data_IF_897115919979
#
_entry.id   IF_897115919979
#
_cell.length_a   1.000
_cell.length_b   1.000
_cell.length_c   1.000
_cell.angle_alpha   90.00
_cell.angle_beta   90.00
_cell.angle_gamma   90.00
#
_symmetry.space_group_name_H-M   'P 1'
#
loop_
_entity.id
_entity.type
_entity.pdbx_description
1 polymer ?
#
# COMPACT_ATOMS: atom_id res chain seq x y z
N UNK A 1 12.00 2.38 3.09
CA UNK A 1 13.12 3.37 2.15
C UNK A 1 12.26 3.78 1.21
N UNK A 2 12.63 5.54 1.33
CA UNK A 2 11.79 6.17 0.32
C UNK A 2 11.98 6.42 -0.97
N UNK A 3 11.37 6.30 -2.01
CA UNK A 3 11.83 6.95 -3.29
C UNK A 3 11.29 8.19 -4.37
N UNK A 4 11.61 9.18 -3.85
CA UNK A 4 11.40 10.38 -4.27
C UNK A 4 11.84 10.84 -5.93
N UNK A 5 10.94 10.90 -7.01
CA UNK A 5 11.35 11.20 -8.01
C UNK A 5 10.52 12.54 -8.43
N UNK A 6 11.80 13.31 -9.67
CA UNK A 6 11.89 14.68 -9.68
C UNK A 6 12.36 14.60 -11.44
N UNK A 7 11.35 13.95 -12.53
CA UNK A 7 11.78 14.04 -13.52
C UNK A 7 12.00 15.08 -14.61
N UNK A 8 11.52 16.44 -14.57
CA UNK A 8 11.63 17.78 -14.51
C UNK A 8 13.47 18.03 -15.36
N UNK A 9 13.45 18.10 -16.45
CA UNK A 9 14.53 19.07 -17.04
C UNK A 9 15.13 20.52 -16.39
N UNK A 10 14.12 20.54 -15.65
CA UNK A 10 14.21 22.11 -15.54
C UNK A 10 13.62 22.35 -13.74
N UNK A 11 14.03 21.34 -13.07
CA UNK A 11 13.82 21.51 -12.00
C UNK A 11 14.78 22.36 -11.24
N UNK A 12 13.71 23.48 -10.11
CA UNK A 12 14.61 24.01 -9.55
C UNK A 12 13.73 24.45 -8.34
N UNK A 13 14.53 24.48 -6.98
CA UNK A 13 14.14 24.41 -5.63
C UNK A 13 13.77 25.63 -5.45
N UNK A 14 13.42 26.47 -5.86
CA UNK A 14 13.13 28.26 -6.54
C UNK A 14 11.62 28.26 -6.82
N UNK A 15 11.11 27.21 -7.60
CA UNK A 15 9.56 26.43 -7.70
C UNK A 15 9.03 25.95 -6.95
N UNK A 16 7.91 26.49 -7.44
CA UNK A 16 6.88 25.26 -6.53
C UNK A 16 6.18 24.63 -7.05
N UNK A 17 6.27 22.99 -7.18
CA UNK A 17 5.28 22.20 -7.79
C UNK A 17 4.26 21.19 -6.91
N UNK A 18 3.59 20.83 -7.43
CA UNK A 18 2.39 19.74 -7.26
C UNK A 18 3.13 18.34 -6.56
N UNK A 19 3.18 18.07 -5.13
CA UNK A 19 3.10 16.91 -5.15
C UNK A 19 2.24 15.47 -5.14
N UNK A 20 3.14 14.43 -5.34
CA UNK A 20 1.96 13.17 -5.36
C UNK A 20 2.71 12.35 -3.93
N UNK A 21 1.80 12.09 -3.25
CA UNK A 21 1.84 10.95 -2.09
C UNK A 21 1.28 9.33 -3.06
N UNK A 22 2.06 8.32 -3.44
CA UNK A 22 1.71 7.15 -3.80
C UNK A 22 1.52 5.75 -2.96
N UNK A 23 0.57 5.51 -2.77
CA UNK A 23 -0.21 4.43 -1.98
C UNK A 23 0.25 2.99 -2.49
N UNK A 24 0.76 1.88 -2.51
CA UNK A 24 1.27 1.05 -3.69
C UNK A 24 -0.40 0.03 -3.38
N UNK A 25 -0.06 -0.72 -4.07
CA UNK A 25 -1.60 -2.09 -3.93
C UNK A 25 -0.64 -2.99 -2.56
N UNK A 26 -1.78 -3.98 -2.18
CA UNK A 26 -1.36 -4.72 -1.03
C UNK A 26 -0.85 -5.79 -1.22
N UNK A 27 0.40 -6.08 -0.56
CA UNK A 27 1.71 -7.12 -0.74
C UNK A 27 2.63 -6.36 -1.63
N UNK A 28 1.98 -5.39 -2.47
CA UNK A 28 3.55 -4.58 -3.65
C UNK A 28 4.56 -4.43 -2.82
N UNK A 29 5.40 -4.11 -3.58
CA UNK A 29 6.77 -3.03 -3.39
C UNK A 29 6.72 -1.61 -4.04
N UNK A 30 7.93 -0.77 -3.98
CA UNK A 30 7.37 0.39 -4.82
C UNK A 30 8.36 0.48 -5.60
N UNK A 31 8.93 -0.82 -6.21
CA UNK A 31 9.53 -0.81 -7.36
C UNK A 31 8.52 -1.33 -8.72
N UNK A 32 7.25 -1.80 -7.78
CA UNK A 32 6.26 -2.14 -9.23
C UNK A 32 5.17 -1.31 -9.56
N UNK A 33 3.67 -1.26 -9.81
CA UNK A 33 3.03 -0.44 -10.35
C UNK A 33 3.48 0.81 -9.77
N UNK A 34 3.41 0.99 -8.31
CA UNK A 34 3.47 2.25 -7.71
C UNK A 34 4.75 2.88 -8.39
N UNK A 35 6.02 2.49 -8.34
CA UNK A 35 6.86 3.38 -8.69
C UNK A 35 6.87 3.74 -10.54
N UNK A 36 6.22 3.02 -11.03
CA UNK A 36 5.88 3.01 -12.21
C UNK A 36 5.48 4.19 -12.58
N UNK A 37 3.85 4.78 -11.95
CA UNK A 37 2.71 5.51 -11.53
C UNK A 37 3.78 7.10 -11.40
N UNK A 38 4.53 6.52 -10.05
CA UNK A 38 5.55 7.78 -9.83
C UNK A 38 6.64 8.25 -10.97
N UNK A 39 6.88 7.58 -12.00
CA UNK A 39 7.75 7.93 -12.67
C UNK A 39 6.89 8.67 -13.64
N UNK A 40 6.14 8.37 -14.06
CA UNK A 40 5.27 8.54 -14.92
C UNK A 40 4.71 10.16 -14.73
N UNK A 41 4.36 10.33 -13.73
CA UNK A 41 3.70 11.70 -13.01
C UNK A 41 4.87 12.74 -12.65
N UNK A 42 5.90 11.81 -12.45
CA UNK A 42 7.45 12.96 -12.46
C UNK A 42 7.53 13.14 -13.28
N UNK A 43 7.65 13.14 -15.12
CA UNK A 43 7.83 13.08 -16.20
C UNK A 43 6.93 14.02 -16.56
N UNK A 44 5.68 14.31 -15.78
CA UNK A 44 4.81 15.18 -16.18
C UNK A 44 4.69 16.32 -15.35
N UNK A 45 6.11 16.44 -14.63
CA UNK A 45 6.25 17.60 -14.25
C UNK A 45 6.11 17.57 -12.33
N UNK A 46 5.03 16.73 -11.86
CA UNK A 46 4.66 16.19 -10.35
C UNK A 46 6.46 16.20 -9.55
N UNK A 47 6.32 16.49 -8.50
CA UNK A 47 7.15 15.81 -7.70
C UNK A 47 6.41 14.34 -7.20
N UNK A 48 6.71 13.65 -7.11
CA UNK A 48 6.55 12.08 -6.36
C UNK A 48 7.17 11.25 -5.78
N UNK A 49 5.88 11.19 -4.42
CA UNK A 49 7.49 10.14 -3.66
C UNK A 49 6.00 8.67 -3.52
N UNK A 50 7.00 7.41 -3.07
CA UNK A 50 6.66 6.16 -3.55
C UNK A 50 7.56 5.35 -1.93
N UNK A 51 7.06 4.53 -1.15
CA UNK A 51 7.50 4.05 -0.23
C UNK A 51 6.73 2.03 0.17
N UNK A 52 8.27 1.73 0.00
CA UNK A 52 7.68 -0.11 0.42
C UNK A 52 6.93 0.41 2.20
N UNK A 53 5.86 -0.84 2.27
CA UNK A 53 5.35 -0.36 3.50
C UNK A 53 6.01 -0.77 4.28
N UNK A 54 5.67 -0.51 5.68
CA UNK A 54 6.19 -1.43 6.94
C UNK A 54 6.15 -3.17 6.56
N UNK A 55 6.92 -3.66 6.73
CA UNK A 55 6.87 -5.36 6.60
C UNK A 55 7.18 -6.08 5.36
N UNK A 56 7.80 -4.63 4.11
CA UNK A 56 7.63 -5.05 2.48
C UNK A 56 8.72 -4.49 2.16
N UNK A 57 9.41 -5.10 0.98
CA UNK A 57 10.64 -4.76 0.44
C UNK A 57 11.70 -4.32 0.90
N UNK A 58 12.15 -3.43 1.21
CA UNK A 58 13.48 -2.94 1.77
C UNK A 58 13.13 -1.88 3.12
N UNK A 59 11.58 -1.54 3.30
CA UNK A 59 11.27 -1.06 4.65
C UNK A 59 11.21 -2.39 6.22
N UNK A 60 11.57 -1.78 7.37
CA UNK A 60 11.84 -2.12 8.09
C UNK A 60 10.61 -3.59 8.54
N UNK A 61 10.79 -4.15 9.88
CA UNK A 61 9.41 -4.48 10.76
C UNK A 61 9.62 -6.56 10.59
N UNK A 62 9.00 -6.65 11.69
CA UNK A 62 9.13 -8.27 11.78
C UNK A 62 7.90 -8.52 12.23
N UNK A 63 6.75 -9.93 12.16
CA UNK A 63 7.41 -10.93 11.14
C UNK A 63 7.08 -10.17 9.13
N UNK A 64 8.28 -10.60 8.73
CA UNK A 64 8.02 -10.01 7.04
C UNK A 64 6.47 -10.41 6.49
N UNK A 65 6.05 -9.52 5.78
CA UNK A 65 4.86 -9.86 4.54
C UNK A 65 3.71 -9.67 5.77
N UNK A 66 3.75 -8.56 6.70
CA UNK A 66 2.00 -8.30 7.40
C UNK A 66 1.66 -6.92 6.95
N UNK A 67 -0.05 -7.15 6.52
CA UNK A 67 -0.62 -6.02 6.10
C UNK A 67 -1.52 -5.58 7.17
N UNK A 68 -0.92 -4.63 7.29
CA UNK A 68 -1.56 -4.61 8.99
C UNK A 68 -2.30 -2.77 9.13
N UNK A 69 -3.37 -2.57 8.56
CA UNK A 69 -3.90 -1.27 8.32
C UNK A 69 -3.71 -0.31 8.73
N UNK A 70 -3.50 -0.03 10.22
CA UNK A 70 -2.91 0.84 11.10
C UNK A 70 -1.45 1.46 10.09
N UNK A 71 -0.82 0.61 10.16
CA UNK A 71 0.68 1.14 9.70
C UNK A 71 0.88 1.17 7.89
N UNK A 72 -0.06 0.50 7.45
CA UNK A 72 -0.13 1.05 6.01
C UNK A 72 -0.62 3.07 6.00
N UNK A 73 -1.44 3.34 6.94
CA UNK A 73 -2.29 4.42 7.36
C UNK A 73 -0.76 5.24 7.63
N UNK A 74 -0.10 5.15 8.55
CA UNK A 74 0.95 5.76 8.83
C UNK A 74 2.32 5.66 8.02
N UNK A 75 2.26 4.57 7.36
CA UNK A 75 3.19 4.61 6.08
C UNK A 75 2.89 6.06 5.44
N UNK A 76 1.63 5.98 5.15
CA UNK A 76 1.46 7.42 3.73
C UNK A 76 1.20 8.27 4.59
N UNK A 77 1.32 8.56 5.97
CA UNK A 77 1.38 9.90 6.60
C UNK A 77 2.69 10.15 6.95
N UNK A 78 3.69 9.04 7.10
CA UNK A 78 5.28 9.04 6.81
C UNK A 78 5.79 9.63 5.55
N UNK A 79 5.34 9.17 4.06
CA UNK A 79 5.43 10.27 3.14
C UNK A 79 4.87 11.15 2.98
N UNK A 80 3.82 11.49 3.10
CA UNK A 80 3.38 13.06 3.67
C UNK A 80 4.87 13.80 4.37
N UNK A 81 4.76 13.61 5.77
CA UNK A 81 5.90 14.31 6.22
C UNK A 81 7.08 14.49 5.51
N UNK A 82 7.53 13.43 5.27
CA UNK A 82 8.97 13.49 4.15
C UNK A 82 8.95 14.49 2.74
N UNK A 83 7.62 14.51 2.26
CA UNK A 83 7.54 15.44 1.12
C UNK A 83 7.19 16.83 1.43
N UNK A 84 6.20 16.83 2.35
CA UNK A 84 5.73 18.39 2.93
C UNK A 84 6.87 19.32 2.80
N UNK A 85 8.33 18.88 3.39
CA UNK A 85 9.71 19.73 3.70
C UNK A 85 10.31 19.53 2.45
N UNK A 86 10.26 18.67 1.27
CA UNK A 86 10.63 18.42 0.11
C UNK A 86 11.12 19.79 -0.26
N UNK A 87 12.41 20.28 -1.17
CA UNK A 87 12.51 21.38 -1.52
C UNK A 87 11.62 21.51 -2.86
N UNK A 88 11.11 22.79 -3.20
CA UNK A 88 10.21 22.89 -4.57
C UNK A 88 8.94 21.99 -4.05
N UNK A 89 8.47 21.90 -3.17
CA UNK A 89 7.12 21.12 -3.15
C UNK A 89 6.07 22.67 -2.57
N UNK A 90 5.17 22.45 -3.24
CA UNK A 90 4.04 23.68 -2.89
C UNK A 90 3.31 22.85 -1.72
N UNK A 91 3.57 23.17 0.15
CA UNK A 91 2.76 22.16 0.99
C UNK A 91 1.37 22.43 0.64
N UNK A 92 0.49 23.42 0.26
CA UNK A 92 -0.52 24.01 -0.07
C UNK A 92 -1.27 22.31 -1.22
N UNK A 93 -0.31 21.89 -2.29
CA UNK A 93 -0.45 21.52 -3.32
C UNK A 93 -0.05 19.57 -3.18
N UNK A 94 -0.51 19.68 -1.96
CA UNK A 94 0.02 17.91 -1.56
C UNK A 94 -1.29 16.37 -1.79
N UNK A 95 -0.96 16.08 -3.16
CA UNK A 95 -2.08 14.77 -3.27
C UNK A 95 -1.68 13.76 -3.44
N UNK A 96 -2.94 13.02 -2.95
CA UNK A 96 -2.60 11.50 -3.29
C UNK A 96 -2.86 10.18 -4.08
N UNK A 97 -2.09 9.81 -4.70
CA UNK A 97 -2.74 8.68 -5.58
C UNK A 97 -2.65 7.00 -5.11
N UNK A 98 -3.71 6.48 -4.92
CA UNK A 98 -3.94 5.15 -4.45
C UNK A 98 -4.25 4.04 -5.15
N UNK A 99 -3.56 3.19 -5.13
CA UNK A 99 -3.49 1.94 -6.10
C UNK A 99 -3.72 0.72 -5.51
N UNK A 100 -5.41 -0.12 -5.84
CA UNK A 100 -5.98 -1.48 -5.48
C UNK A 100 -6.25 -0.86 -4.06
N UNK A 101 -5.50 -2.16 -2.92
CA UNK A 101 -5.91 -2.05 -1.32
C UNK A 101 -5.49 -0.49 -0.71
N UNK A 102 -4.42 0.15 -1.71
CA UNK A 102 -3.60 1.15 -1.51
C UNK A 102 -4.63 2.29 -1.16
N UNK A 103 -5.38 2.14 -2.31
CA UNK A 103 -6.67 3.33 -2.44
C UNK A 103 -7.45 3.75 -1.37
N UNK A 104 -7.93 2.33 -0.51
CA UNK A 104 -8.17 2.19 1.06
C UNK A 104 -8.08 3.13 1.66
N UNK A 105 -6.72 2.61 1.91
CA UNK A 105 -5.73 2.95 2.99
C UNK A 105 -5.55 4.53 2.76
N UNK A 106 -5.28 5.16 1.44
CA UNK A 106 -5.36 6.47 1.31
C UNK A 106 -6.10 7.24 1.83
N UNK A 107 -7.49 6.69 1.30
CA UNK A 107 -9.03 7.54 1.62
C UNK A 107 -9.09 7.37 3.02
N UNK A 108 -8.52 6.58 4.05
CA UNK A 108 -8.47 6.51 5.46
C UNK A 108 -7.90 7.32 6.03
N UNK A 109 -6.15 7.73 5.67
CA UNK A 109 -5.40 8.56 5.43
C UNK A 109 -6.27 10.04 5.47
N UNK A 110 -6.65 10.28 3.98
CA UNK A 110 -7.14 11.59 4.04
C UNK A 110 -8.21 12.00 4.71
N UNK A 111 -8.79 11.09 5.21
CA UNK A 111 -10.03 11.53 6.29
C UNK A 111 -9.55 12.29 7.60
N UNK A 112 -8.34 11.83 7.98
CA UNK A 112 -7.71 12.23 9.45
C UNK A 112 -6.44 13.03 8.98
N UNK A 113 -5.61 13.10 7.93
CA UNK A 113 -4.19 14.13 7.58
C UNK A 113 -5.18 15.00 6.39
N UNK A 114 -5.25 16.80 6.55
CA UNK A 114 -6.06 17.30 5.94
C UNK A 114 -4.61 18.07 5.16
N UNK A 115 -3.72 17.61 5.43
CA UNK A 115 -2.44 18.15 4.42
C UNK A 115 -2.55 17.26 3.45
N UNK A 116 -3.48 16.49 2.88
CA UNK A 116 -3.76 15.84 1.14
C UNK A 116 -5.09 16.80 1.11
N UNK A 117 -4.80 17.08 -0.05
CA UNK A 117 -5.87 18.02 -0.63
C UNK A 117 -6.67 17.49 -1.90
N UNK A 118 -6.17 16.56 -2.46
CA UNK A 118 -6.78 15.65 -3.59
C UNK A 118 -6.43 14.49 -3.18
N UNK A 119 -7.35 13.38 -3.80
CA UNK A 119 -7.03 12.21 -3.80
C UNK A 119 -7.77 11.04 -5.04
N UNK A 120 -6.82 10.35 -5.62
CA UNK A 120 -7.36 9.64 -6.65
C UNK A 120 -6.50 8.11 -6.43
N UNK A 121 -7.81 7.42 -6.99
CA UNK A 121 -7.25 6.21 -6.69
C UNK A 121 -7.54 5.32 -8.44
N UNK A 122 -6.99 4.33 -8.25
CA UNK A 122 -7.19 3.08 -9.63
C UNK A 122 -7.39 2.14 -9.05
N UNK A 123 -8.40 1.29 -9.34
CA UNK A 123 -8.86 -0.17 -9.54
C UNK A 123 -8.94 -0.31 -7.81
N UNK A 124 -9.68 0.69 -7.05
CA UNK A 124 -9.39 0.68 -5.24
C UNK A 124 -11.11 -0.21 -5.01
N UNK A 125 -10.14 -0.59 -3.69
CA UNK A 125 -11.92 -1.77 -2.71
C UNK A 125 -11.27 -1.46 -1.33
N UNK A 126 -12.31 -1.56 -0.38
CA UNK A 126 -12.31 -1.50 0.64
C UNK A 126 -11.78 -2.89 1.04
N UNK A 127 -10.60 -2.85 1.88
CA UNK A 127 -9.64 -4.01 2.29
C UNK A 127 -10.58 -4.87 3.49
N UNK A 128 -11.09 -3.73 4.41
CA UNK A 128 -11.90 -4.35 5.56
C UNK A 128 -13.21 -5.04 4.97
N UNK A 129 -14.19 -4.57 3.85
CA UNK A 129 -15.53 -4.64 3.46
C UNK A 129 -14.73 -6.46 2.96
N UNK A 130 -13.75 -6.28 1.76
CA UNK A 130 -13.33 -7.45 1.45
C UNK A 130 -12.89 -8.97 2.28
N UNK A 131 -12.15 -8.13 3.63
CA UNK A 131 -11.79 -9.31 4.28
C UNK A 131 -13.05 -9.96 5.33
N UNK A 132 -13.95 -9.13 5.20
CA UNK A 132 -15.53 -9.64 6.21
C UNK A 132 -15.90 -10.15 5.25
N UNK A 133 -16.60 -9.52 4.11
CA UNK A 133 -18.21 -10.09 3.23
C UNK A 133 -16.96 -10.90 2.19
N UNK A 134 -16.15 -10.84 1.92
CA UNK A 134 -15.62 -11.77 0.40
C UNK A 134 -15.81 -11.07 -1.00
N UNK A 135 -16.05 -11.89 -1.79
CA UNK A 135 -17.33 -11.09 -3.29
C UNK A 135 -18.26 -11.92 -3.09
N UNK A 136 -19.31 -10.78 -3.39
CA UNK A 136 -20.57 -10.70 -3.34
C UNK A 136 -21.40 -11.61 -1.89
N UNK A 137 -20.38 -11.12 -0.42
CA UNK A 137 -20.52 -11.44 0.56
C UNK A 137 -20.95 -13.10 0.97
N UNK A 138 -19.64 -13.78 -0.04
CA UNK A 138 -19.73 -15.16 -0.04
C UNK A 138 -19.38 -15.83 0.90
N UNK A 139 -18.67 -14.57 2.29
CA UNK A 139 -17.88 -15.22 3.39
C UNK A 139 -18.69 -14.29 4.30
N UNK A 140 -19.53 -14.14 4.50
CA UNK A 140 -19.96 -12.65 5.55
C UNK A 140 -20.53 -13.61 7.21
N UNK A 141 -20.96 -14.70 6.75
CA UNK A 141 -21.34 -15.85 8.20
C UNK A 141 -20.24 -16.48 8.46
N UNK A 142 -19.16 -16.80 7.37
CA UNK A 142 -17.76 -16.94 8.59
C UNK A 142 -16.82 -16.46 9.11
N UNK A 143 -17.01 -14.98 9.16
CA UNK A 143 -16.40 -14.52 9.79
C UNK A 143 -15.98 -14.61 11.36
N UNK A 144 -16.84 -15.12 12.48
CA UNK A 144 -16.49 -15.70 13.78
C UNK A 144 -15.93 -17.47 13.66
N UNK A 145 -15.60 -17.78 12.53
CA UNK A 145 -14.66 -19.39 12.50
C UNK A 145 -13.79 -18.27 11.96
N UNK A 146 -13.30 -17.63 11.09
CA UNK A 146 -11.99 -16.98 10.94
C UNK A 146 -11.27 -16.78 11.98
N UNK A 147 -12.54 -15.68 12.80
CA UNK A 147 -11.41 -15.45 13.93
C UNK A 147 -10.88 -16.09 14.77
N UNK A 148 -12.03 -17.12 15.32
CA UNK A 148 -11.25 -18.57 15.84
C UNK A 148 -9.81 -19.29 15.15
N UNK A 149 -10.58 -19.61 13.85
CA UNK A 149 -9.10 -20.07 13.72
C UNK A 149 -7.57 -19.22 13.49
N UNK A 150 -7.59 -17.80 13.70
CA UNK A 150 -6.72 -16.70 13.71
C UNK A 150 -5.84 -17.14 15.05
N UNK A 151 -6.79 -17.15 16.24
CA UNK A 151 -6.73 -17.48 17.29
C UNK A 151 -6.22 -18.26 17.78
N UNK A 152 -6.94 -19.52 17.11
CA UNK A 152 -5.43 -20.91 17.29
C UNK A 152 -4.47 -20.69 16.38
N UNK A 153 -4.08 -19.91 15.44
CA UNK A 153 -2.70 -20.41 14.84
C UNK A 153 -1.87 -19.40 15.51
N UNK A 154 -2.70 -18.11 16.28
CA UNK A 154 -1.73 -16.92 17.52
C UNK A 154 -0.66 -18.21 18.58
N UNK A 155 -1.96 -19.17 19.18
CA UNK A 155 -1.50 -19.71 20.37
C UNK A 155 -0.65 -20.98 19.60
N UNK A 156 -0.79 -21.59 18.64
CA UNK A 156 0.22 -22.73 17.83
C UNK A 156 1.74 -21.52 17.82
N UNK A 157 1.61 -20.58 17.37
CA UNK A 157 2.49 -19.86 17.03
C UNK A 157 3.33 -19.36 18.42
N UNK A 158 2.91 -18.82 19.47
CA UNK A 158 3.41 -18.94 20.88
C UNK A 158 4.09 -20.07 21.46
N UNK A 159 3.26 -21.38 21.11
CA UNK A 159 3.33 -22.44 21.89
C UNK A 159 4.85 -23.52 20.95
N UNK A 160 5.02 -23.51 19.48
CA UNK A 160 6.20 -23.63 18.91
C UNK A 160 7.19 -22.61 18.67
N UNK A 161 7.03 -21.55 18.66
CA UNK A 161 8.01 -20.63 18.82
C UNK A 161 8.15 -20.40 17.00
N UNK A 162 7.19 -20.51 16.28
CA UNK A 162 7.67 -20.66 14.62
C UNK A 162 6.35 -19.47 14.53
N UNK A 163 6.50 -18.59 13.19
CA UNK A 163 5.87 -18.44 12.50
C UNK A 163 5.17 -19.09 11.43
N UNK A 164 3.86 -18.81 11.16
CA UNK A 164 2.65 -19.32 10.42
C UNK A 164 1.91 -18.52 9.09
N UNK A 165 2.48 -18.43 8.05
CA UNK A 165 2.38 -17.78 6.96
C UNK A 165 0.89 -18.18 6.36
N UNK A 166 -0.21 -17.40 6.30
CA UNK A 166 -0.82 -18.31 5.10
C UNK A 166 -0.13 -18.54 3.98
N UNK A 167 -1.05 -19.74 3.42
CA UNK A 167 -0.70 -20.62 2.35
C UNK A 167 0.22 -19.70 0.87
N UNK A 168 1.31 -20.50 0.46
CA UNK A 168 2.21 -19.58 -0.51
C UNK A 168 1.05 -19.70 -1.64
N UNK A 169 0.81 -18.32 -2.34
CA UNK A 169 0.08 -18.85 -3.64
C UNK A 169 1.01 -19.70 -4.76
N UNK A 170 2.04 -19.51 -4.89
CA UNK A 170 2.47 -20.75 -5.87
C UNK A 170 2.68 -21.65 -5.76
N UNK A 171 2.13 -22.85 -3.82
CA UNK A 171 1.41 -23.74 -3.55
C UNK A 171 -0.14 -24.18 -4.31
N UNK A 172 -0.59 -23.08 -4.44
CA UNK A 172 -2.08 -23.35 -4.75
C UNK A 172 -2.39 -23.69 -5.79
N UNK A 173 -3.02 -24.81 -5.63
CA UNK A 173 -3.48 -25.81 -7.01
C UNK A 173 -4.84 -24.43 -7.19
N UNK A 174 -4.59 -24.26 -8.57
CA UNK A 174 -5.51 -23.39 -9.65
C UNK A 174 -7.24 -23.95 -8.70
N UNK A 175 -7.80 -23.66 -8.21
CA UNK A 175 -9.11 -24.08 -8.49
C UNK A 175 -10.09 -23.49 -9.31
N UNK A 176 -10.53 -24.26 -10.47
CA UNK A 176 -10.79 -23.73 -11.82
C UNK A 176 -11.79 -22.64 -11.32
N UNK A 177 -11.53 -21.50 -12.37
CA UNK A 177 -12.04 -20.16 -12.33
C UNK A 177 -11.11 -19.16 -11.94
N UNK A 178 -10.20 -19.12 -11.34
CA UNK A 178 -9.34 -17.59 -10.60
C UNK A 178 -7.97 -18.17 -11.05
N UNK A 179 -7.25 -17.94 -12.15
CA UNK A 179 -5.92 -17.83 -12.98
C UNK A 179 -5.63 -16.28 -12.80
N UNK A 180 -4.97 -16.22 -11.12
CA UNK A 180 -4.11 -14.81 -11.26
C UNK A 180 -3.24 -14.98 -11.71
N UNK A 181 -1.80 -14.66 -12.44
CA UNK A 181 -0.64 -14.48 -13.11
C UNK A 181 0.10 -14.74 -11.99
N UNK A 182 0.61 -16.36 -11.88
CA UNK A 182 1.75 -16.25 -11.17
C UNK A 182 2.51 -15.73 -11.33
N UNK A 183 2.92 -15.09 -12.40
CA UNK A 183 4.29 -13.96 -12.86
C UNK A 183 4.13 -12.89 -11.81
N UNK A 184 3.05 -12.48 -11.58
CA UNK A 184 2.84 -10.97 -10.62
C UNK A 184 3.86 -11.19 -9.54
N UNK A 185 4.37 -12.17 -9.11
CA UNK A 185 5.34 -12.71 -7.49
C UNK A 185 5.97 -13.30 -7.01
N UNK A 186 6.72 -13.48 -8.98
CA UNK A 186 8.09 -13.58 -9.23
C UNK A 186 8.89 -12.60 -8.82
N UNK A 187 9.39 -12.12 -7.69
CA UNK A 187 10.73 -11.40 -7.48
C UNK A 187 10.43 -10.90 -6.30
#
# INVERSE_FOLDING_TARGET
>A
MLLISIHQKNYSKDKRYLAIVIAVPDGAVKEQAAGLYGQRLAEKGYITIVSDCMFFGESEGMPRQQDIPYYRIEDIRGMIDAIFSFPGVDSQRIYGLGICGGGGYLLSCGQMDKRLKKIATVSMFNTGAVRRESFQNSQADTVLKRLHEVASIREKELNEDTLIYNANMTEMKPEVGHQLPIEMYRE
#
